data_IF_291410953817
#
_entry.id   IF_291410953817
#
_cell.length_a   1.000
_cell.length_b   1.000
_cell.length_c   1.000
_cell.angle_alpha   90.00
_cell.angle_beta   90.00
_cell.angle_gamma   90.00
#
_symmetry.space_group_name_H-M   'P 1'
#
loop_
_entity.id
_entity.type
_entity.pdbx_description
1 polymer ?
#
# COMPACT_ATOMS: atom_id res chain seq x y z
N UNK A 1 -53.07 -33.47 12.26
CA UNK A 1 -52.31 -34.03 11.07
C UNK A 1 -51.11 -32.85 10.64
N UNK A 2 -50.83 -31.42 11.52
CA UNK A 2 -49.87 -30.53 11.67
C UNK A 2 -48.52 -31.34 12.19
N UNK A 3 -49.13 -31.55 13.32
CA UNK A 3 -47.43 -32.01 14.00
C UNK A 3 -46.72 -33.22 13.75
N UNK A 4 -47.42 -34.41 12.80
CA UNK A 4 -46.70 -34.77 12.36
C UNK A 4 -45.92 -34.79 10.61
N UNK A 5 -46.65 -33.57 10.12
CA UNK A 5 -45.59 -32.87 8.98
C UNK A 5 -44.69 -32.10 9.71
N UNK A 6 -45.01 -31.39 10.78
CA UNK A 6 -43.26 -31.09 11.23
C UNK A 6 -42.44 -31.77 11.38
N UNK A 7 -43.08 -32.71 12.64
CA UNK A 7 -41.70 -34.05 12.58
C UNK A 7 -41.01 -34.32 11.52
N UNK A 8 -41.84 -34.80 10.22
CA UNK A 8 -41.04 -35.46 9.03
C UNK A 8 -40.04 -34.02 8.74
N UNK A 9 -40.37 -32.95 8.99
CA UNK A 9 -39.85 -32.07 8.18
C UNK A 9 -38.41 -31.91 9.37
N UNK A 10 -38.11 -31.92 9.96
CA UNK A 10 -37.50 -31.70 11.70
C UNK A 10 -36.55 -32.88 11.25
N UNK A 11 -36.81 -33.70 11.07
CA UNK A 11 -35.95 -35.11 10.96
C UNK A 11 -35.67 -34.88 9.31
N UNK A 12 -36.06 -35.06 8.33
CA UNK A 12 -35.44 -34.79 6.94
C UNK A 12 -34.27 -33.66 6.96
N UNK A 13 -34.44 -32.82 7.74
CA UNK A 13 -33.63 -31.23 7.89
C UNK A 13 -32.39 -31.92 9.26
N UNK A 14 -32.44 -33.15 9.70
CA UNK A 14 -31.75 -33.40 11.00
C UNK A 14 -31.08 -34.61 10.08
N UNK A 15 -31.51 -35.69 8.79
CA UNK A 15 -30.83 -36.02 7.98
C UNK A 15 -29.45 -35.34 6.71
N UNK A 16 -30.17 -34.49 6.44
CA UNK A 16 -29.10 -33.43 5.53
C UNK A 16 -28.19 -32.74 6.33
N UNK A 17 -28.12 -32.54 7.64
CA UNK A 17 -27.13 -32.00 8.23
C UNK A 17 -26.28 -32.97 9.15
N UNK A 18 -26.83 -34.38 8.84
CA UNK A 18 -26.39 -35.53 9.91
C UNK A 18 -24.36 -35.44 8.44
N UNK A 19 -23.12 -35.30 9.15
CA UNK A 19 -22.41 -35.70 8.65
C UNK A 19 -21.57 -35.12 7.67
N UNK A 20 -21.48 -33.58 7.93
CA UNK A 20 -20.40 -32.84 7.13
C UNK A 20 -19.83 -31.78 8.31
N UNK A 21 -19.32 -33.05 9.21
CA UNK A 21 -17.90 -32.56 10.12
C UNK A 21 -17.16 -31.86 9.19
N UNK A 22 -16.67 -31.38 8.61
CA UNK A 22 -15.90 -30.70 7.96
C UNK A 22 -14.77 -30.59 9.45
N UNK A 23 -13.86 -31.54 9.13
CA UNK A 23 -12.44 -31.53 9.99
C UNK A 23 -12.30 -30.40 9.95
N UNK A 24 -11.92 -29.73 11.58
CA UNK A 24 -11.37 -28.22 11.55
C UNK A 24 -10.26 -27.87 10.69
N UNK A 25 -9.47 -28.83 10.67
CA UNK A 25 -8.01 -29.49 10.32
C UNK A 25 -8.09 -29.12 8.30
N UNK A 26 -8.73 -29.45 7.77
CA UNK A 26 -9.35 -29.56 6.36
C UNK A 26 -9.95 -28.24 5.95
N UNK A 27 -9.83 -27.38 6.45
CA UNK A 27 -10.14 -25.77 6.21
C UNK A 27 -8.74 -25.47 5.67
N UNK A 28 -8.28 -25.45 4.43
CA UNK A 28 -6.89 -24.68 4.07
C UNK A 28 -7.15 -23.19 4.90
N UNK A 29 -6.78 -23.11 5.83
CA UNK A 29 -6.28 -21.63 6.88
C UNK A 29 -5.14 -20.92 5.63
N UNK A 30 -4.09 -21.42 5.27
CA UNK A 30 -3.09 -20.45 4.62
C UNK A 30 -3.41 -19.74 3.30
N UNK A 31 -4.08 -19.92 3.06
CA UNK A 31 -4.77 -18.67 2.17
C UNK A 31 -5.47 -17.61 2.77
N UNK A 32 -6.35 -17.76 3.93
CA UNK A 32 -7.16 -17.28 4.56
C UNK A 32 -6.13 -16.36 5.61
N UNK A 33 -5.27 -17.37 6.11
CA UNK A 33 -4.34 -16.47 6.91
C UNK A 33 -3.31 -15.74 6.62
N UNK A 34 -2.87 -16.00 5.44
CA UNK A 34 -1.94 -14.94 4.59
C UNK A 34 -2.70 -13.55 4.02
N UNK A 35 -3.93 -13.83 3.65
CA UNK A 35 -4.32 -12.52 3.31
C UNK A 35 -5.07 -11.71 4.61
N UNK A 36 -5.60 -12.21 5.69
CA UNK A 36 -5.49 -11.58 6.94
C UNK A 36 -4.52 -10.87 7.28
N UNK A 37 -3.16 -11.39 7.43
CA UNK A 37 -2.04 -10.96 7.82
C UNK A 37 -1.26 -10.19 7.08
N UNK A 38 -1.28 -10.14 5.43
CA UNK A 38 -1.39 -9.09 4.42
C UNK A 38 -1.79 -8.00 4.77
N UNK A 39 -3.64 -7.50 5.24
CA UNK A 39 -4.34 -6.83 5.43
C UNK A 39 -3.82 -5.91 6.30
N UNK A 40 -3.47 -7.00 7.90
CA UNK A 40 -3.48 -6.27 8.79
C UNK A 40 -1.52 -5.01 8.60
N UNK A 41 -0.64 -6.21 7.87
CA UNK A 41 0.63 -5.53 7.65
C UNK A 41 0.04 -4.41 6.65
N UNK A 42 -0.96 -4.38 5.86
CA UNK A 42 -0.86 -3.02 4.98
C UNK A 42 -1.78 -1.94 5.62
N UNK A 43 -2.11 -1.94 6.67
CA UNK A 43 -2.71 -1.66 8.11
C UNK A 43 -1.73 -0.64 8.79
N UNK A 44 -0.98 -1.61 9.24
CA UNK A 44 0.16 -1.06 10.13
C UNK A 44 0.92 -0.14 9.57
N UNK A 45 1.48 -0.43 8.13
CA UNK A 45 1.72 0.16 7.53
C UNK A 45 1.54 1.38 7.12
N UNK A 46 -0.04 1.32 6.68
CA UNK A 46 -0.50 2.94 6.44
C UNK A 46 -0.57 3.96 7.48
N UNK A 47 -0.74 3.32 8.85
CA UNK A 47 -1.13 3.99 9.99
C UNK A 47 0.32 4.71 10.05
N UNK A 48 1.17 4.04 10.33
CA UNK A 48 2.72 4.93 10.50
C UNK A 48 2.98 5.52 9.22
N UNK A 49 3.22 4.92 8.38
CA UNK A 49 2.81 6.32 6.95
C UNK A 49 1.96 7.65 7.57
N UNK A 50 0.92 7.13 7.91
CA UNK A 50 -0.29 8.86 7.90
C UNK A 50 0.79 9.21 9.48
N UNK A 51 1.13 8.74 10.48
CA UNK A 51 1.61 9.30 11.22
C UNK A 51 2.98 10.15 11.56
N UNK A 52 4.07 9.51 10.30
CA UNK A 52 4.56 10.09 9.99
C UNK A 52 4.52 11.41 8.99
N UNK A 53 3.21 11.41 8.17
CA UNK A 53 2.68 12.45 7.73
C UNK A 53 2.39 13.22 8.26
N UNK A 54 1.57 13.23 9.63
CA UNK A 54 1.18 14.10 10.31
C UNK A 54 2.11 14.97 11.08
N UNK A 55 2.93 14.04 11.59
CA UNK A 55 4.44 14.32 12.38
C UNK A 55 5.45 15.64 11.03
N UNK A 56 5.69 15.06 10.08
CA UNK A 56 6.13 16.24 9.00
C UNK A 56 5.39 17.38 8.69
N UNK A 57 4.44 16.90 8.80
CA UNK A 57 2.95 18.42 8.80
C UNK A 57 3.43 19.30 9.61
N UNK A 58 3.27 18.57 10.85
CA UNK A 58 3.63 19.48 12.28
C UNK A 58 4.71 20.44 11.86
N UNK A 59 5.87 19.62 11.79
CA UNK A 59 6.93 20.19 11.65
C UNK A 59 7.34 21.32 11.01
N UNK A 60 6.40 20.96 9.61
CA UNK A 60 6.13 22.52 8.78
C UNK A 60 5.16 23.49 9.14
N UNK A 61 4.15 22.83 9.52
CA UNK A 61 3.31 24.12 10.35
C UNK A 61 4.06 25.33 11.21
N UNK A 62 4.57 24.66 11.82
CA UNK A 62 5.69 25.29 13.11
C UNK A 62 6.93 25.36 12.60
N UNK A 63 7.38 25.57 11.71
CA UNK A 63 8.68 25.94 11.13
C UNK A 63 8.71 27.53 10.87
N UNK A 64 9.34 28.20 10.90
CA UNK A 64 9.91 29.62 10.73
C UNK A 64 9.74 29.87 9.40
N UNK A 65 8.51 30.16 8.29
CA UNK A 65 8.29 30.81 7.12
C UNK A 65 9.79 31.66 6.76
N UNK A 66 9.97 32.48 7.34
CA UNK A 66 11.33 32.78 7.30
C UNK A 66 12.58 32.72 6.91
N UNK A 67 13.57 31.19 7.72
CA UNK A 67 13.89 30.71 7.68
C UNK A 67 14.73 30.26 6.41
N UNK A 68 16.12 30.68 5.92
CA UNK A 68 16.32 30.23 4.61
C UNK A 68 17.53 29.31 4.55
N UNK A 69 17.91 29.12 6.19
CA UNK A 69 19.04 28.35 6.29
C UNK A 69 19.00 26.90 5.19
N UNK A 70 18.02 26.29 4.65
CA UNK A 70 18.32 25.22 4.06
C UNK A 70 18.53 25.63 3.12
N UNK A 71 18.16 26.50 2.36
CA UNK A 71 17.95 27.63 1.11
C UNK A 71 19.58 27.57 0.87
N UNK A 72 19.99 28.24 1.65
CA UNK A 72 21.84 28.58 2.03
C UNK A 72 22.61 27.84 1.81
N UNK A 73 22.16 26.41 2.64
CA UNK A 73 22.65 25.32 2.36
C UNK A 73 23.04 24.44 0.48
N UNK A 74 21.48 24.43 0.27
CA UNK A 74 21.42 24.24 -1.19
C UNK A 74 22.38 24.89 -2.18
N UNK A 75 21.91 26.57 -2.27
CA UNK A 75 23.17 27.55 -2.62
C UNK A 75 24.48 26.65 -3.01
N UNK A 76 24.99 26.86 -1.57
CA UNK A 76 26.31 26.13 -1.41
C UNK A 76 26.26 25.35 -1.87
N UNK A 77 25.98 24.30 -1.94
CA UNK A 77 25.96 22.75 -2.73
C UNK A 77 26.08 22.62 -3.68
N UNK A 78 24.78 23.72 -4.55
CA UNK A 78 25.25 23.68 -6.40
C UNK A 78 26.12 24.55 -6.26
N UNK A 79 26.68 25.55 -5.60
CA UNK A 79 28.04 26.62 -5.86
C UNK A 79 29.31 25.57 -5.78
N UNK A 80 29.25 24.77 -5.27
CA UNK A 80 30.70 23.26 -5.06
C UNK A 80 30.38 22.03 -6.25
N UNK A 81 29.36 22.25 -7.21
CA UNK A 81 29.12 21.55 -8.21
C UNK A 81 28.10 20.36 -7.85
N UNK A 82 27.85 20.39 -6.82
CA UNK A 82 26.16 19.58 -7.23
C UNK A 82 25.24 19.57 -7.65
N UNK A 83 25.21 18.40 -8.60
CA UNK A 83 23.85 18.54 -9.75
C UNK A 83 22.54 18.15 -9.04
N UNK A 84 21.85 19.18 -9.38
CA UNK A 84 20.45 18.44 -8.77
C UNK A 84 19.40 17.97 -10.42
N UNK A 85 19.61 16.35 -9.49
CA UNK A 85 18.87 15.41 -10.57
C UNK A 85 17.54 15.13 -10.99
N UNK A 86 16.70 16.83 -10.44
CA UNK A 86 15.68 17.04 -10.58
C UNK A 86 15.32 18.04 -11.34
N UNK A 87 16.37 19.10 -11.63
CA UNK A 87 16.91 19.98 -12.30
C UNK A 87 15.72 19.64 -14.10
N UNK A 88 14.62 20.53 -14.01
CA UNK A 88 13.56 20.08 -15.04
C UNK A 88 14.22 20.57 -16.60
N UNK A 89 14.65 21.49 -16.22
CA UNK A 89 15.55 22.06 -17.93
C UNK A 89 16.62 20.73 -17.89
N UNK A 90 17.12 19.89 -17.11
CA UNK A 90 18.19 18.71 -17.65
C UNK A 90 17.27 17.71 -17.39
N UNK A 91 16.19 17.46 -17.02
CA UNK A 91 14.99 16.58 -17.39
C UNK A 91 14.47 16.80 -18.81
N UNK A 92 14.17 17.57 -19.26
CA UNK A 92 13.44 18.10 -20.90
C UNK A 92 14.34 17.88 -21.72
N UNK A 93 16.22 18.36 -21.33
CA UNK A 93 16.87 17.72 -22.11
C UNK A 93 17.00 16.30 -22.51
N UNK A 94 17.42 15.47 -21.61
CA UNK A 94 16.80 14.55 -21.37
C UNK A 94 16.20 13.93 -22.49
N UNK A 95 14.85 14.15 -22.00
CA UNK A 95 13.64 14.12 -22.78
C UNK A 95 13.70 14.04 -24.18
N UNK A 96 14.81 14.70 -24.76
CA UNK A 96 15.18 15.09 -26.29
C UNK A 96 16.63 13.94 -26.62
N UNK A 97 17.13 13.17 -25.36
CA UNK A 97 18.22 12.56 -25.95
C UNK A 97 17.94 11.14 -26.48
N UNK A 98 17.60 11.43 -28.12
CA UNK A 98 17.10 10.10 -28.86
C UNK A 98 18.27 8.74 -28.48
N UNK A 99 19.46 8.73 -28.16
CA UNK A 99 20.30 7.75 -27.38
C UNK A 99 19.19 6.80 -26.43
N UNK A 100 19.13 7.82 -25.34
CA UNK A 100 19.05 7.83 -23.91
C UNK A 100 16.96 7.34 -24.13
N UNK A 101 16.54 8.13 -25.09
CA UNK A 101 15.21 7.29 -25.07
C UNK A 101 15.02 5.85 -26.53
N UNK A 102 15.96 5.64 -26.79
CA UNK A 102 16.12 4.48 -27.48
C UNK A 102 16.14 3.28 -26.77
N UNK A 103 17.62 2.85 -25.31
CA UNK A 103 17.51 2.28 -24.68
C UNK A 103 16.72 2.43 -23.75
N UNK A 104 15.99 3.11 -23.27
CA UNK A 104 14.27 3.05 -22.60
C UNK A 104 13.59 2.37 -23.57
N UNK A 105 13.66 2.24 -24.98
CA UNK A 105 12.61 1.37 -25.66
C UNK A 105 11.26 2.41 -26.25
N UNK A 106 11.59 4.00 -25.59
CA UNK A 106 10.35 5.00 -26.32
C UNK A 106 10.37 5.08 -27.91
N UNK A 107 11.50 5.10 -28.32
CA UNK A 107 11.51 5.46 -30.10
C UNK A 107 12.72 4.26 -30.85
N UNK A 108 12.10 4.08 -31.78
CA UNK A 108 13.03 2.93 -32.85
C UNK A 108 14.41 3.03 -33.09
#
# INVERSE_FOLDING_TARGET
>A
MMFKKLAQKLSLEREKHNSVATNPLSVDFDDRRSVFLNKLTKTAVNLYERNCDVRNFTKLALSNPENQSHNEIMDELFSQGVIDPSDDEKLMELSNNSRFLRDLGLIE
#
